data_IF_993711236055
#
_entry.id   IF_993711236055
#
_cell.length_a   1.000
_cell.length_b   1.000
_cell.length_c   1.000
_cell.angle_alpha   90.00
_cell.angle_beta   90.00
_cell.angle_gamma   90.00
#
_symmetry.space_group_name_H-M   'P 1'
#
loop_
_entity.id
_entity.type
_entity.pdbx_description
1 polymer ?
#
# COMPACT_ATOMS: atom_id res chain seq x y z
N UNK A 1 40.75 4.34 -15.28
CA UNK A 1 40.30 5.93 -14.32
C UNK A 1 39.38 6.42 -14.82
N UNK A 2 38.35 6.20 -14.79
CA UNK A 2 37.09 6.60 -13.83
C UNK A 2 35.69 5.85 -14.36
N UNK A 3 35.59 4.65 -13.87
CA UNK A 3 33.62 4.52 -13.96
C UNK A 3 33.85 3.89 -12.83
N UNK A 4 33.38 4.22 -11.61
CA UNK A 4 33.30 4.26 -9.95
C UNK A 4 31.87 3.73 -9.82
N UNK A 5 31.17 2.82 -10.13
CA UNK A 5 30.34 1.78 -9.20
C UNK A 5 29.08 3.10 -8.48
N UNK A 6 27.95 3.14 -9.21
CA UNK A 6 26.75 3.49 -9.01
C UNK A 6 25.96 1.98 -9.40
N UNK A 7 26.57 0.70 -8.70
CA UNK A 7 25.23 -0.14 -9.02
C UNK A 7 24.66 0.06 -7.33
N UNK A 8 23.48 1.05 -7.83
CA UNK A 8 22.53 1.60 -6.90
C UNK A 8 21.93 -0.19 -6.42
N UNK A 9 21.57 -0.49 -5.25
CA UNK A 9 21.88 -2.25 -4.81
C UNK A 9 20.39 -2.51 -5.71
N UNK A 10 20.45 -3.64 -6.36
CA UNK A 10 19.75 -4.36 -6.83
C UNK A 10 18.64 -4.42 -5.62
N UNK A 11 16.99 -4.11 -5.93
CA UNK A 11 16.27 -3.75 -4.59
C UNK A 11 15.88 -5.45 -4.73
N UNK A 12 16.12 -6.07 -3.71
CA UNK A 12 15.39 -7.39 -3.35
C UNK A 12 13.71 -6.95 -3.34
N UNK A 13 12.81 -7.34 -3.77
CA UNK A 13 11.18 -7.58 -3.23
C UNK A 13 11.36 -7.14 -1.67
N UNK A 14 10.85 -6.14 -1.62
CA UNK A 14 10.83 -6.06 0.21
C UNK A 14 9.55 -6.81 0.82
N UNK A 15 9.99 -7.76 1.13
CA UNK A 15 8.90 -8.76 1.72
C UNK A 15 8.60 -8.12 3.11
N UNK A 16 7.58 -8.81 3.36
CA UNK A 16 6.79 -8.46 4.37
C UNK A 16 7.40 -8.81 5.55
N UNK A 17 7.70 -8.59 6.27
CA UNK A 17 8.42 -8.95 7.71
C UNK A 17 7.43 -9.83 8.82
N UNK A 18 7.78 -10.82 9.50
CA UNK A 18 6.50 -11.83 10.23
C UNK A 18 6.53 -10.68 11.43
N UNK A 19 6.87 -9.57 11.75
CA UNK A 19 6.07 -8.28 12.66
C UNK A 19 5.04 -7.52 11.61
N UNK A 20 5.50 -7.62 10.73
CA UNK A 20 4.22 -7.06 9.49
C UNK A 20 3.30 -7.66 9.01
N UNK A 21 3.42 -8.56 8.51
CA UNK A 21 2.34 -9.86 8.57
C UNK A 21 1.29 -9.96 9.55
N UNK A 22 1.86 -10.04 11.21
CA UNK A 22 1.01 -10.32 12.17
C UNK A 22 0.17 -9.01 12.54
N UNK A 23 0.52 -7.97 11.75
CA UNK A 23 0.10 -6.39 12.33
C UNK A 23 -1.11 -6.20 10.78
N UNK A 24 -0.56 -6.42 10.34
CA UNK A 24 -1.48 -6.36 8.65
C UNK A 24 -3.04 -7.22 9.09
N UNK A 25 -2.45 -8.64 9.55
CA UNK A 25 -3.90 -9.13 9.67
C UNK A 25 -5.14 -8.91 10.72
N UNK A 26 -4.69 -7.48 11.61
CA UNK A 26 -5.74 -7.60 12.22
C UNK A 26 -6.21 -6.59 12.13
N UNK A 27 -7.88 -6.84 11.86
CA UNK A 27 -9.09 -5.85 10.57
C UNK A 27 -9.09 -4.80 10.91
N UNK A 28 -9.00 -4.15 11.93
CA UNK A 28 -8.97 -2.67 12.65
C UNK A 28 -7.74 -1.78 12.20
N UNK A 29 -6.62 -3.00 12.16
CA UNK A 29 -5.28 -2.07 11.88
C UNK A 29 -5.15 -1.87 10.76
N UNK A 30 -5.66 -2.76 9.40
CA UNK A 30 -5.76 -2.66 8.23
C UNK A 30 -6.88 -1.68 7.64
N UNK A 31 -7.62 -1.58 8.33
CA UNK A 31 -8.83 0.44 8.54
C UNK A 31 -8.18 1.26 8.69
N UNK A 32 -7.03 1.26 9.70
CA UNK A 32 -6.13 2.06 9.52
C UNK A 32 -4.81 2.33 8.94
N UNK A 33 -4.99 1.72 8.57
CA UNK A 33 -3.70 1.78 6.91
C UNK A 33 -4.39 2.01 5.79
N UNK A 34 -5.86 1.87 6.01
CA UNK A 34 -6.11 2.69 4.47
C UNK A 34 -7.02 4.08 5.34
N UNK A 35 -6.53 4.74 6.44
CA UNK A 35 -7.17 5.87 6.42
C UNK A 35 -6.00 6.52 5.98
N UNK A 36 -4.74 6.10 6.15
CA UNK A 36 -3.33 6.87 6.02
C UNK A 36 -3.07 6.57 4.25
N UNK A 37 -3.76 6.14 3.44
CA UNK A 37 -3.82 6.06 2.23
C UNK A 37 -4.92 6.98 1.64
N UNK A 38 -5.71 7.96 2.67
CA UNK A 38 -6.76 9.25 2.23
C UNK A 38 -6.18 10.49 3.24
N UNK A 39 -5.32 10.28 3.97
CA UNK A 39 -4.86 11.41 5.07
C UNK A 39 -3.21 11.16 5.27
N UNK A 40 -2.55 11.89 5.02
CA UNK A 40 -1.25 11.72 4.72
C UNK A 40 -0.69 11.47 6.48
N UNK A 41 -1.37 12.15 7.46
CA UNK A 41 -1.14 12.59 8.56
C UNK A 41 -2.28 12.59 9.65
N UNK A 42 -2.27 11.59 10.64
CA UNK A 42 -2.97 11.24 11.44
C UNK A 42 -2.66 11.12 12.78
N UNK A 43 -3.32 11.78 13.86
CA UNK A 43 -3.26 11.08 15.41
C UNK A 43 -3.98 9.79 15.72
N UNK A 44 -4.01 9.40 16.61
CA UNK A 44 -4.86 8.73 17.60
C UNK A 44 -6.39 9.06 17.31
N UNK A 45 -6.19 10.68 18.22
CA UNK A 45 -7.95 11.15 17.89
C UNK A 45 -8.41 10.88 16.90
N UNK A 46 -7.87 11.33 15.85
CA UNK A 46 -8.65 11.57 13.96
C UNK A 46 -8.99 10.32 13.65
N UNK A 47 -8.21 9.10 14.13
CA UNK A 47 -8.11 7.36 13.45
C UNK A 47 -9.58 7.29 14.83
N UNK A 48 -9.81 7.44 16.16
CA UNK A 48 -10.80 7.41 16.92
C UNK A 48 -11.92 7.63 16.28
N UNK A 49 -11.96 9.14 16.24
CA UNK A 49 -12.97 9.72 15.21
C UNK A 49 -13.46 8.93 14.32
N UNK A 50 -13.10 8.68 13.24
CA UNK A 50 -12.98 8.11 12.25
C UNK A 50 -13.63 6.67 12.17
N UNK A 51 -13.34 5.65 12.75
CA UNK A 51 -13.47 4.38 12.79
C UNK A 51 -14.25 4.22 14.00
N UNK A 52 -14.58 5.41 15.05
CA UNK A 52 -15.69 5.19 16.38
C UNK A 52 -15.10 4.02 17.15
N UNK A 53 -13.58 4.16 17.77
CA UNK A 53 -13.26 3.49 18.45
C UNK A 53 -13.05 4.20 19.75
N UNK A 54 -12.34 3.88 20.85
CA UNK A 54 -11.73 4.67 22.31
C UNK A 54 -10.19 5.27 21.41
N UNK A 55 -9.84 6.45 21.83
CA UNK A 55 -9.06 7.14 21.60
C UNK A 55 -7.52 6.32 22.16
N UNK A 56 -7.55 5.54 23.75
CA UNK A 56 -6.52 4.16 23.89
C UNK A 56 -6.04 2.96 23.06
N UNK A 57 -7.81 2.83 22.38
CA UNK A 57 -7.33 1.62 21.40
C UNK A 57 -6.80 1.70 20.55
N UNK A 58 -6.95 3.18 19.84
CA UNK A 58 -6.27 3.24 18.31
C UNK A 58 -5.16 3.87 18.64
N UNK A 59 -4.84 4.59 19.54
CA UNK A 59 -2.84 4.73 20.05
C UNK A 59 -2.22 3.83 20.61
N UNK A 60 -3.11 2.43 21.51
CA UNK A 60 -2.29 0.65 21.15
C UNK A 60 -2.18 0.79 19.57
N UNK A 61 -3.20 0.45 18.80
CA UNK A 61 -2.69 -0.06 17.47
C UNK A 61 -1.68 1.02 16.48
N UNK A 62 -1.92 1.66 16.62
CA UNK A 62 -0.96 2.33 15.67
C UNK A 62 0.37 2.38 16.66
N UNK A 63 0.92 2.32 17.55
CA UNK A 63 2.13 1.87 18.03
C UNK A 63 2.51 0.78 17.59
N UNK A 64 1.60 -0.61 17.51
CA UNK A 64 1.93 -1.84 16.94
C UNK A 64 2.25 -1.96 15.87
N UNK A 65 1.21 -0.97 15.04
CA UNK A 65 1.62 -0.65 13.54
C UNK A 65 3.49 -0.08 12.85
N UNK A 66 3.52 0.55 13.53
CA UNK A 66 5.16 1.63 13.75
C UNK A 66 5.74 1.07 14.20
N UNK A 67 5.69 -0.16 15.30
CA UNK A 67 6.87 -1.41 16.11
C UNK A 67 7.47 -2.43 14.79
N UNK A 68 6.01 -2.54 14.13
CA UNK A 68 6.20 -3.17 12.44
C UNK A 68 6.55 -2.75 11.65
N UNK A 69 6.72 -1.55 11.45
CA UNK A 69 7.76 -0.94 10.25
C UNK A 69 6.40 -0.36 9.17
N UNK A 70 4.51 -0.26 9.42
CA UNK A 70 3.61 -0.11 8.87
C UNK A 70 3.48 1.20 9.07
N UNK A 71 3.92 2.15 9.56
CA UNK A 71 3.83 3.45 10.07
C UNK A 71 4.64 3.72 10.42
N UNK A 72 5.16 5.47 10.01
CA UNK A 72 6.13 5.79 10.95
C UNK A 72 5.74 7.49 11.51
N UNK A 73 6.29 7.88 12.64
CA UNK A 73 6.18 9.01 13.16
C UNK A 73 6.60 10.38 12.42
N UNK A 74 5.60 11.21 12.35
CA UNK A 74 5.29 12.18 11.64
C UNK A 74 5.64 13.48 12.78
N UNK A 75 6.74 13.79 13.48
CA UNK A 75 7.22 14.96 14.38
C UNK A 75 7.17 16.66 14.26
N UNK A 76 7.28 16.51 12.94
CA UNK A 76 7.14 18.16 12.12
C UNK A 76 5.74 17.95 11.93
N UNK A 77 4.88 17.68 11.66
CA UNK A 77 3.31 17.77 11.73
C UNK A 77 2.76 17.64 13.23
N UNK A 78 3.27 17.47 14.12
CA UNK A 78 3.10 17.89 15.58
C UNK A 78 2.83 19.21 16.02
N UNK A 79 1.73 19.50 17.07
CA UNK A 79 1.68 20.89 18.07
C UNK A 79 2.71 20.95 18.66
N UNK A 80 3.19 19.94 19.68
CA UNK A 80 4.02 19.92 20.89
C UNK A 80 4.29 18.42 20.63
N UNK A 81 5.25 18.49 21.83
CA UNK A 81 5.87 16.86 22.44
C UNK A 81 5.00 15.83 22.77
N UNK A 82 4.11 16.04 22.99
CA UNK A 82 3.06 14.96 23.56
C UNK A 82 1.99 14.27 22.70
N UNK A 83 1.99 15.51 21.32
CA UNK A 83 1.20 15.54 20.08
C UNK A 83 1.64 14.13 18.82
N UNK A 84 1.63 12.87 19.14
CA UNK A 84 1.84 11.98 18.40
C UNK A 84 1.05 12.41 17.12
N UNK A 85 1.81 12.53 15.96
CA UNK A 85 1.48 12.03 14.72
C UNK A 85 2.00 11.66 14.06
N UNK A 86 1.31 10.57 12.70
CA UNK A 86 1.39 9.28 12.03
C UNK A 86 1.59 9.59 10.59
N UNK A 87 2.11 9.09 9.50
CA UNK A 87 2.12 8.66 8.36
C UNK A 87 2.01 7.60 8.14
N UNK A 88 1.40 7.00 6.63
CA UNK A 88 1.67 5.71 5.95
C UNK A 88 2.93 5.23 5.82
N UNK A 89 3.36 3.83 5.90
CA UNK A 89 4.52 3.50 5.46
C UNK A 89 4.45 3.77 3.69
N UNK A 90 5.59 4.01 3.10
CA UNK A 90 5.67 4.60 1.67
C UNK A 90 6.75 2.77 0.96
N UNK A 91 5.66 2.05 0.04
CA UNK A 91 6.66 1.18 -0.96
C UNK A 91 5.49 -0.33 -0.84
N UNK A 92 6.00 -0.83 -1.53
CA UNK A 92 5.24 -1.97 -1.63
C UNK A 92 4.95 -3.10 -0.83
N UNK A 93 3.58 -3.85 -0.60
CA UNK A 93 3.61 -4.70 0.24
C UNK A 93 3.71 -6.31 0.07
N UNK A 94 5.11 -6.65 -0.23
CA UNK A 94 4.89 -8.23 -0.77
C UNK A 94 4.99 -9.28 0.83
N UNK A 95 3.92 -10.42 0.44
CA UNK A 95 3.60 -11.07 1.64
C UNK A 95 4.66 -12.01 1.48
N UNK A 96 4.98 -12.72 0.69
CA UNK A 96 6.20 -13.98 0.33
C UNK A 96 6.50 -14.51 -0.84
N UNK A 97 7.65 -15.14 -1.15
CA UNK A 97 7.56 -16.04 -2.25
C UNK A 97 8.53 -16.83 -2.30
N UNK A 98 8.81 -17.78 -3.01
CA UNK A 98 9.75 -19.31 -3.32
C UNK A 98 10.96 -18.65 -2.44
N UNK A 99 11.62 -17.46 -2.60
CA UNK A 99 12.97 -17.46 -2.32
C UNK A 99 12.67 -16.84 -0.72
N UNK A 100 11.80 -15.87 -0.59
CA UNK A 100 11.09 -15.51 1.03
C UNK A 100 10.16 -16.33 1.73
N UNK A 101 9.55 -17.61 1.75
CA UNK A 101 8.62 -18.04 2.42
C UNK A 101 8.46 -17.44 3.64
N UNK A 102 6.65 -17.78 3.98
CA UNK A 102 6.27 -17.52 5.00
C UNK A 102 6.42 -18.03 6.02
N UNK A 103 7.03 -17.81 6.99
CA UNK A 103 7.46 -18.85 8.13
C UNK A 103 6.02 -19.66 8.84
N UNK A 104 4.96 -18.48 8.74
CA UNK A 104 3.56 -19.00 9.38
C UNK A 104 2.53 -19.50 8.39
N UNK A 105 2.40 -20.50 7.54
CA UNK A 105 1.41 -20.37 6.56
C UNK A 105 0.24 -20.02 6.74
N UNK A 106 -0.67 -19.86 7.69
CA UNK A 106 -1.90 -19.84 8.36
C UNK A 106 -1.79 -18.38 7.91
N UNK A 107 -0.86 -17.47 8.51
CA UNK A 107 -1.05 -16.16 8.78
C UNK A 107 -0.52 -15.51 7.69
N UNK A 108 0.49 -15.89 6.88
CA UNK A 108 0.58 -15.77 5.08
C UNK A 108 -0.70 -15.68 4.57
N UNK A 109 -1.89 -16.95 4.77
CA UNK A 109 -2.95 -17.40 4.00
C UNK A 109 -4.14 -16.00 4.39
N UNK A 110 -4.06 -15.52 5.31
CA UNK A 110 -4.67 -14.58 6.19
C UNK A 110 -4.47 -13.21 5.72
N UNK A 111 -3.15 -13.05 5.40
CA UNK A 111 -2.64 -11.96 4.87
C UNK A 111 -3.30 -11.57 3.41
N UNK A 112 -3.19 -12.44 2.68
CA UNK A 112 -3.16 -12.46 1.09
C UNK A 112 -5.45 -12.50 1.11
N UNK A 113 -5.99 -13.38 1.99
CA UNK A 113 -7.00 -13.24 2.43
C UNK A 113 -7.18 -11.58 2.79
N UNK A 114 -7.03 -10.94 3.38
CA UNK A 114 -6.75 -9.43 3.29
C UNK A 114 -6.56 -8.88 2.20
N UNK A 115 -5.39 -8.59 2.04
CA UNK A 115 -5.31 -7.94 0.62
C UNK A 115 -6.32 -8.40 -0.64
N UNK A 116 -7.16 -9.41 -0.65
CA UNK A 116 -8.24 -10.05 -1.62
C UNK A 116 -9.08 -8.85 -1.38
N UNK A 117 -9.83 -8.79 0.02
CA UNK A 117 -10.59 -7.75 0.35
C UNK A 117 -10.58 -6.34 -0.02
N UNK A 118 -9.28 -6.10 0.38
CA UNK A 118 -9.24 -4.69 -0.15
C UNK A 118 -8.98 -4.59 -1.27
N UNK A 119 -8.67 -5.82 -2.48
CA UNK A 119 -8.87 -5.30 -3.75
C UNK A 119 -9.97 -5.40 -4.29
N UNK A 120 -11.25 -6.25 -3.54
CA UNK A 120 -12.44 -6.11 -3.53
C UNK A 120 -13.10 -4.81 -3.57
N UNK A 121 -12.74 -4.16 -2.53
CA UNK A 121 -12.96 -2.79 -2.21
C UNK A 121 -12.75 -1.68 -3.20
N UNK A 122 -11.85 -2.03 -3.67
CA UNK A 122 -11.22 -1.18 -4.74
C UNK A 122 -11.76 -1.43 -5.83
N UNK A 123 -11.91 -2.24 -6.44
CA UNK A 123 -13.30 -2.82 -7.65
C UNK A 123 -14.53 -2.33 -7.47
N UNK A 124 -14.90 -2.35 -6.25
CA UNK A 124 -16.41 -1.89 -5.96
C UNK A 124 -16.31 -0.33 -6.20
N UNK A 125 -15.34 0.26 -5.55
CA UNK A 125 -15.42 1.57 -6.13
C UNK A 125 -15.58 2.10 -7.56
N UNK A 126 -14.16 1.52 -8.38
CA UNK A 126 -14.18 1.46 -9.77
C UNK A 126 -15.33 1.93 -10.42
N UNK A 127 -16.27 0.23 -10.30
CA UNK A 127 -17.03 -0.05 -11.23
C UNK A 127 -18.50 0.97 -10.59
N UNK A 128 -18.46 1.58 -9.72
CA UNK A 128 -19.69 2.81 -8.72
C UNK A 128 -19.33 3.84 -9.69
N UNK A 129 -18.00 4.23 -10.07
CA UNK A 129 -17.84 5.92 -10.35
C UNK A 129 -17.62 5.61 -12.17
N UNK A 130 -16.92 4.63 -12.75
CA UNK A 130 -17.07 4.26 -13.92
C UNK A 130 -18.18 4.93 -15.12
N UNK A 131 -19.13 4.30 -14.89
CA UNK A 131 -20.59 4.38 -15.70
C UNK A 131 -20.60 6.08 -15.63
N UNK A 132 -20.28 6.91 -14.98
CA UNK A 132 -20.41 8.39 -15.12
C UNK A 132 -19.01 8.80 -15.92
N UNK A 133 -17.99 8.24 -16.24
CA UNK A 133 -17.26 8.34 -16.90
C UNK A 133 -16.79 8.27 -17.98
N UNK A 134 -17.07 6.87 -18.29
CA UNK A 134 -17.34 6.27 -19.70
C UNK A 134 -18.93 6.82 -20.18
N UNK A 135 -19.86 7.51 -20.20
CA UNK A 135 -20.67 8.33 -20.46
C UNK A 135 -20.25 9.68 -20.63
N UNK A 136 -19.25 9.87 -20.36
CA UNK A 136 -19.08 11.63 -20.67
C UNK A 136 -19.78 12.40 -19.39
N UNK A 137 -20.31 12.18 -18.61
CA UNK A 137 -20.82 12.89 -17.54
C UNK A 137 -19.88 13.67 -16.05
N UNK A 138 -18.71 13.33 -16.42
CA UNK A 138 -17.27 13.91 -15.80
C UNK A 138 -16.41 13.69 -16.46
N UNK A 139 -15.52 14.85 -16.51
CA UNK A 139 -14.19 14.65 -16.85
C UNK A 139 -13.14 14.58 -15.85
N UNK A 140 -13.47 14.57 -14.64
CA UNK A 140 -12.81 14.57 -13.69
C UNK A 140 -12.17 12.55 -13.59
N UNK A 141 -10.50 12.73 -13.69
CA UNK A 141 -10.36 11.40 -13.43
C UNK A 141 -10.13 11.05 -11.72
N UNK A 142 -10.94 9.70 -11.53
CA UNK A 142 -10.95 9.01 -9.96
C UNK A 142 -10.53 7.57 -10.18
N UNK A 143 -10.69 6.92 -11.15
CA UNK A 143 -10.19 5.68 -11.53
C UNK A 143 -9.54 5.42 -12.70
N UNK A 144 -8.62 4.09 -13.17
CA UNK A 144 -8.50 3.76 -14.76
C UNK A 144 -8.92 2.10 -14.33
N UNK A 145 -9.64 1.53 -14.95
CA UNK A 145 -9.59 -0.02 -15.19
C UNK A 145 -9.26 -0.29 -16.52
N UNK A 146 -8.12 -1.41 -16.88
CA UNK A 146 -7.39 -1.45 -18.38
C UNK A 146 -7.67 -3.26 -17.89
N UNK A 147 -8.12 -3.78 -19.05
CA UNK A 147 -7.41 -5.31 -19.10
C UNK A 147 -6.83 -5.54 -20.46
N UNK A 148 -5.84 -6.13 -20.51
CA UNK A 148 -4.87 -6.75 -21.23
C UNK A 148 -4.51 -7.89 -20.94
N UNK A 149 -4.75 -8.79 -22.56
CA UNK A 149 -4.26 -10.43 -22.68
C UNK A 149 -2.95 -10.31 -23.21
N UNK A 150 -1.88 -11.14 -22.92
CA UNK A 150 -0.62 -11.46 -23.40
C UNK A 150 0.16 -12.35 -23.50
N UNK A 151 0.73 -12.53 -24.64
CA UNK A 151 1.19 -14.33 -24.33
C UNK A 151 3.26 -13.89 -23.83
N UNK A 152 3.25 -14.12 -22.99
CA UNK A 152 4.98 -14.35 -22.73
C UNK A 152 5.38 -15.53 -22.10
N UNK A 153 6.43 -15.55 -22.00
CA UNK A 153 7.34 -16.46 -21.27
C UNK A 153 7.76 -16.41 -19.85
N UNK A 154 7.83 -17.02 -18.57
CA UNK A 154 7.85 -16.97 -17.41
C UNK A 154 8.77 -15.26 -17.06
N UNK A 155 10.16 -15.86 -17.80
CA UNK A 155 11.18 -14.90 -17.76
C UNK A 155 10.55 -13.37 -18.09
N UNK A 156 9.86 -13.18 -19.29
CA UNK A 156 9.24 -12.27 -20.01
C UNK A 156 8.46 -11.63 -18.98
N UNK A 157 7.60 -12.20 -18.52
CA UNK A 157 6.53 -12.00 -17.51
C UNK A 157 7.25 -11.63 -16.06
N UNK A 158 8.71 -12.20 -15.73
CA UNK A 158 8.84 -11.93 -14.04
C UNK A 158 9.62 -10.52 -14.38
N UNK A 159 10.36 -10.02 -15.74
CA UNK A 159 10.77 -9.13 -16.40
C UNK A 159 9.48 -7.45 -16.43
N UNK A 160 8.26 -7.80 -17.11
CA UNK A 160 7.30 -7.48 -16.51
C UNK A 160 7.46 -6.97 -15.10
N UNK A 161 6.61 -7.44 -14.67
CA UNK A 161 6.95 -7.22 -13.21
C UNK A 161 7.82 -6.67 -12.48
N UNK A 162 8.64 -6.55 -12.68
CA UNK A 162 9.81 -5.74 -12.01
C UNK A 162 9.46 -4.37 -12.60
N UNK A 163 9.53 -4.09 -14.30
CA UNK A 163 9.33 -3.03 -14.75
C UNK A 163 8.16 -2.34 -14.01
N UNK A 164 6.98 -3.21 -13.97
CA UNK A 164 6.05 -2.41 -13.58
C UNK A 164 6.20 -2.09 -11.73
N UNK A 165 6.87 -2.52 -11.42
CA UNK A 165 7.32 -1.65 -9.71
C UNK A 165 8.61 -0.64 -10.05
N UNK A 166 9.27 -0.64 -10.55
CA UNK A 166 9.91 0.04 -10.66
C UNK A 166 9.51 1.87 -11.38
N UNK A 167 8.61 1.51 -11.94
CA UNK A 167 7.74 2.56 -12.45
C UNK A 167 6.64 3.12 -11.75
N UNK A 168 6.24 2.11 -11.03
CA UNK A 168 5.42 2.69 -9.76
C UNK A 168 6.32 3.45 -8.91
N UNK A 169 7.31 2.95 -7.89
CA UNK A 169 8.23 3.23 -6.98
C UNK A 169 8.90 4.50 -7.42
N UNK A 170 9.33 4.56 -8.80
CA UNK A 170 9.80 6.02 -9.36
C UNK A 170 8.61 6.84 -8.93
N UNK A 171 7.29 6.74 -9.56
CA UNK A 171 6.32 7.60 -9.35
C UNK A 171 5.87 8.24 -8.03
N UNK A 172 6.14 7.47 -6.86
CA UNK A 172 5.96 7.68 -5.51
C UNK A 172 7.06 8.30 -5.27
N UNK A 173 8.32 8.44 -5.64
CA UNK A 173 9.47 8.75 -5.04
C UNK A 173 9.94 9.99 -5.29
N UNK A 174 9.00 10.54 -6.92
CA UNK A 174 9.00 12.00 -7.76
C UNK A 174 8.10 13.08 -6.66
N UNK A 175 6.80 12.58 -5.77
CA UNK A 175 5.91 13.56 -5.76
C UNK A 175 6.58 14.44 -4.42
N UNK A 176 5.72 14.98 -4.29
CA UNK A 176 6.17 16.40 -3.28
C UNK A 176 4.83 16.11 -2.16
N UNK A 177 5.37 15.67 -1.13
CA UNK A 177 4.11 15.39 0.10
C UNK A 177 3.37 16.70 0.33
N UNK A 178 4.00 18.30 0.38
CA UNK A 178 3.59 19.03 0.34
C UNK A 178 2.45 19.99 -0.77
N UNK A 179 2.13 18.99 -2.03
CA UNK A 179 1.77 19.37 -3.13
C UNK A 179 -0.14 19.54 -2.20
N UNK A 180 -1.13 20.56 -2.48
CA UNK A 180 -1.86 20.69 -1.59
C UNK A 180 -3.18 19.74 -3.30
N UNK A 181 -2.79 19.48 -4.25
CA UNK A 181 -3.54 18.93 -5.50
C UNK A 181 -3.37 17.32 -5.33
N UNK A 182 -2.53 16.55 -4.36
CA UNK A 182 -1.76 15.62 -4.26
C UNK A 182 -3.33 14.76 -3.33
N UNK A 183 -3.34 13.59 -4.53
CA UNK A 183 -4.88 12.60 -4.11
C UNK A 183 -3.56 11.47 -3.88
N UNK A 184 -4.58 10.45 -3.07
CA UNK A 184 -3.79 9.37 -2.67
C UNK A 184 -4.59 8.37 -4.06
N UNK A 185 -3.76 7.42 -4.52
CA UNK A 185 -4.19 6.23 -5.38
C UNK A 185 -3.53 5.29 -4.90
N UNK A 186 -4.88 4.07 -4.80
CA UNK A 186 -4.60 3.03 -4.64
C UNK A 186 -4.81 2.17 -5.93
N UNK A 187 -3.37 1.47 -6.29
CA UNK A 187 -3.06 0.74 -7.27
C UNK A 187 -2.39 -0.74 -7.04
N UNK A 188 -3.39 -1.38 -7.39
CA UNK A 188 -3.29 -3.08 -7.43
C UNK A 188 -3.07 -3.58 -8.92
N UNK A 189 -2.11 -4.22 -8.93
CA UNK A 189 -1.67 -5.34 -10.17
C UNK A 189 -1.89 -6.69 -9.67
N UNK A 190 -2.71 -6.89 -10.34
CA UNK A 190 -3.24 -8.76 -10.52
C UNK A 190 -3.29 -9.00 -11.92
N UNK A 191 -2.02 -10.43 -12.30
CA UNK A 191 -1.97 -10.80 -13.07
C UNK A 191 -1.95 -12.52 -13.06
N UNK A 192 -2.26 -13.30 -13.48
CA UNK A 192 -2.36 -14.87 -13.76
C UNK A 192 -2.03 -15.58 -15.33
N UNK A 193 -1.72 -16.65 -15.53
CA UNK A 193 -1.87 -17.19 -16.31
C UNK A 193 -3.14 -17.87 -16.76
N UNK A 194 -3.69 -18.66 -17.59
CA UNK A 194 -4.47 -19.70 -17.57
C UNK A 194 -4.67 -21.35 -16.98
N UNK A 195 -3.33 -21.20 -15.87
CA UNK A 195 -2.78 -22.67 -15.51
C UNK A 195 -3.60 -22.62 -13.80
N UNK A 196 -4.00 -21.46 -13.14
CA UNK A 196 -4.11 -21.88 -12.21
C UNK A 196 -5.53 -21.32 -11.73
#
# INVERSE_FOLDING_TARGET
MTEDRTKSARDDPAWMTSAMLKAYSHPLRRRMIRLFARRDFLRAADIAAELGVPANSASFHLRALADAGLIEEAPEKARDRRDRVWTGHKGPLNVGGPESPVADEELGSAVIAALVEDHHDLMRRVTAWTPEYVAGRTAEVHAAFTQRTMRLTEAEFDDLMVKINDVMSAADDAHDDTDPDGRYWQVDVIAADDTI
#
